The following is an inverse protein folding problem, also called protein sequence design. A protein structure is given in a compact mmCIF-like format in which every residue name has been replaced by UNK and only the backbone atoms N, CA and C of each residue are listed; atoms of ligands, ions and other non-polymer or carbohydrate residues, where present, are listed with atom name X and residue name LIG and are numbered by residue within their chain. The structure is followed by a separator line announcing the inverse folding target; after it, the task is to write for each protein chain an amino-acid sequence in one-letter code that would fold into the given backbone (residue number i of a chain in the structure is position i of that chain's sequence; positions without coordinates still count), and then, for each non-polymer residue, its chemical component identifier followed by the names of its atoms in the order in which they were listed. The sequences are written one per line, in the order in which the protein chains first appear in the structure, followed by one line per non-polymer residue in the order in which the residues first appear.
data_IF_441627917011
#
_entry.id   IF_441627917011
#
_cell.length_a   1.000
_cell.length_b   1.000
_cell.length_c   1.000
_cell.angle_alpha   90.00
_cell.angle_beta   90.00
_cell.angle_gamma   90.00
#
_symmetry.space_group_name_H-M   'P 1'
#
loop_
_entity.id
_entity.type
_entity.pdbx_description
1 polymer ?
#
# COMPACT_ATOMS: atom_id res chain seq x y z
N UNK A 1 -51.49 -5.10 -3.34
CA UNK A 1 -51.23 -5.19 -1.83
C UNK A 1 -49.60 -4.69 -2.44
N UNK A 2 -48.93 -3.37 -2.15
CA UNK A 2 -47.80 -3.30 -3.24
C UNK A 2 -46.88 -2.45 -1.65
N UNK A 3 -46.04 -3.73 -1.70
CA UNK A 3 -44.93 -2.95 -0.41
C UNK A 3 -43.84 -2.32 -0.78
N UNK A 4 -44.02 -1.04 -0.67
CA UNK A 4 -42.70 -0.24 -1.35
C UNK A 4 -41.54 -0.56 -0.12
N UNK A 5 -40.62 -0.92 -0.41
CA UNK A 5 -39.37 -1.22 0.42
C UNK A 5 -38.83 0.15 0.26
N UNK A 6 -39.12 0.77 1.09
CA UNK A 6 -38.31 2.19 1.74
C UNK A 6 -36.86 1.72 2.03
N UNK A 7 -35.85 2.18 1.27
CA UNK A 7 -34.74 2.49 1.55
C UNK A 7 -34.54 3.39 2.83
N UNK A 8 -34.06 3.28 3.80
CA UNK A 8 -33.57 4.04 4.50
C UNK A 8 -32.06 4.83 4.12
N UNK A 9 -31.99 5.67 3.20
CA UNK A 9 -31.02 6.20 3.38
C UNK A 9 -30.88 7.38 4.70
N UNK A 10 -29.90 6.16 5.03
CA UNK A 10 -29.17 7.71 6.29
C UNK A 10 -28.71 8.69 5.90
N UNK A 11 -28.50 9.58 6.27
CA UNK A 11 -28.62 11.05 5.94
C UNK A 11 -27.30 11.15 5.84
N UNK A 12 -26.68 10.87 4.42
CA UNK A 12 -25.29 10.96 4.25
C UNK A 12 -24.80 12.23 5.19
N UNK A 13 -23.66 11.38 5.71
CA UNK A 13 -22.78 12.47 6.11
C UNK A 13 -22.45 12.68 4.75
N UNK A 14 -22.70 14.13 3.78
CA UNK A 14 -21.97 15.05 3.31
C UNK A 14 -20.57 15.45 3.93
N UNK A 15 -19.40 14.95 3.95
CA UNK A 15 -18.19 15.08 4.44
C UNK A 15 -18.59 16.31 2.72
N UNK A 16 -17.97 17.50 3.24
CA UNK A 16 -17.69 18.50 2.62
C UNK A 16 -16.21 17.84 1.73
N UNK A 17 -16.14 17.45 0.55
CA UNK A 17 -15.05 17.20 0.24
C UNK A 17 -13.96 18.09 0.88
N UNK A 18 -13.58 17.80 1.87
CA UNK A 18 -12.04 18.79 1.89
C UNK A 18 -11.18 17.92 1.03
N UNK A 19 -10.43 18.56 0.48
CA UNK A 19 -9.52 18.26 -0.50
C UNK A 19 -8.65 17.62 0.42
N UNK A 20 -8.65 16.15 0.26
CA UNK A 20 -7.33 15.87 1.59
C UNK A 20 -6.27 16.43 1.10
N UNK A 21 -5.49 16.60 2.52
CA UNK A 21 -3.90 17.29 2.49
C UNK A 21 -3.55 16.31 1.81
N UNK A 22 -2.33 17.07 0.88
CA UNK A 22 -1.47 16.17 -0.27
C UNK A 22 -0.47 15.97 0.74
N UNK A 23 -0.99 14.28 0.83
CA UNK A 23 0.25 13.63 1.19
C UNK A 23 1.99 14.08 0.56
N UNK A 24 2.50 14.03 1.19
CA UNK A 24 4.16 14.30 0.25
C UNK A 24 5.08 13.03 1.19
N UNK A 25 4.60 12.46 1.61
CA UNK A 25 5.57 11.35 2.24
C UNK A 25 5.17 10.13 2.87
N UNK A 26 5.37 8.59 2.89
CA UNK A 26 5.20 8.02 3.83
C UNK A 26 6.09 8.05 5.32
N UNK A 27 5.37 7.13 6.14
CA UNK A 27 6.43 6.57 7.26
C UNK A 27 5.94 5.36 7.72
N UNK A 28 7.22 4.92 7.66
CA UNK A 28 7.03 3.30 8.09
C UNK A 28 7.40 2.91 9.32
N UNK A 29 6.13 1.88 9.76
CA UNK A 29 6.27 1.47 11.05
C UNK A 29 6.09 -0.33 11.35
N UNK A 30 6.38 -0.81 12.49
CA UNK A 30 6.55 -2.55 12.78
C UNK A 30 4.82 -2.13 13.15
N UNK A 31 4.37 -3.83 12.41
CA UNK A 31 3.40 -4.08 12.82
C UNK A 31 3.13 -4.92 14.12
N UNK A 32 4.17 -4.80 14.35
CA UNK A 32 4.34 -6.05 16.29
C UNK A 32 4.23 -4.87 17.59
N UNK A 33 4.72 -3.96 17.45
CA UNK A 33 5.46 -2.83 18.59
C UNK A 33 4.84 -1.31 17.96
N UNK A 34 4.62 -1.13 16.53
CA UNK A 34 4.33 -0.06 16.46
C UNK A 34 5.57 1.26 16.37
N UNK A 35 6.53 0.43 16.36
CA UNK A 35 7.77 1.55 16.32
C UNK A 35 8.03 1.83 14.82
N UNK A 36 8.60 2.85 14.66
CA UNK A 36 8.99 3.47 13.48
C UNK A 36 10.38 2.86 12.89
N UNK A 37 10.14 2.25 11.50
CA UNK A 37 11.52 1.41 11.19
C UNK A 37 11.70 2.17 9.70
N UNK A 38 12.88 2.14 9.36
CA UNK A 38 13.87 2.76 8.49
C UNK A 38 13.07 1.58 7.28
N UNK A 39 13.43 2.62 5.94
CA UNK A 39 13.05 2.00 4.56
C UNK A 39 13.87 0.74 4.44
N UNK A 40 15.09 0.64 4.44
CA UNK A 40 16.08 -0.28 4.21
C UNK A 40 16.39 -1.51 4.66
N UNK A 41 15.42 -1.23 6.55
CA UNK A 41 15.45 -2.53 6.94
C UNK A 41 14.17 -3.74 6.54
N UNK A 42 13.12 -2.36 5.95
CA UNK A 42 11.84 -3.24 5.03
C UNK A 42 12.58 -3.81 3.76
N UNK A 43 13.33 -3.47 3.16
CA UNK A 43 14.16 -3.71 2.03
C UNK A 43 14.97 -5.25 2.19
N UNK A 44 15.48 -4.84 3.07
CA UNK A 44 16.42 -6.49 3.88
C UNK A 44 15.67 -7.55 3.75
N UNK A 45 14.66 -6.87 5.09
CA UNK A 45 13.81 -8.49 5.29
C UNK A 45 12.89 -8.65 4.44
N UNK A 46 12.33 -7.62 3.14
CA UNK A 46 11.74 -8.46 1.93
C UNK A 46 13.06 -9.07 1.26
N UNK A 47 14.03 -8.68 0.74
CA UNK A 47 15.08 -9.23 0.31
C UNK A 47 15.22 -11.14 0.73
N UNK A 48 15.18 -11.22 2.27
CA UNK A 48 15.74 -12.43 3.04
C UNK A 48 14.09 -13.26 3.06
N UNK A 49 13.11 -13.12 2.58
CA UNK A 49 11.76 -13.76 2.46
C UNK A 49 11.73 -14.11 1.04
N UNK A 50 10.94 -15.58 1.55
CA UNK A 50 10.72 -16.55 -0.01
C UNK A 50 9.18 -15.72 -0.71
N UNK A 51 8.45 -15.03 -0.06
CA UNK A 51 7.01 -14.84 -0.28
C UNK A 51 7.08 -13.29 0.58
N UNK A 52 6.66 -11.68 -0.73
CA UNK A 52 6.05 -10.64 0.63
C UNK A 52 4.60 -10.23 0.15
N UNK A 53 4.04 -10.10 0.73
CA UNK A 53 2.31 -9.48 0.64
C UNK A 53 2.86 -8.07 0.79
N UNK A 54 2.27 -7.58 -0.11
CA UNK A 54 2.29 -5.70 -0.09
C UNK A 54 0.79 -5.32 -0.38
N UNK A 55 0.23 -4.76 0.65
CA UNK A 55 -1.18 -4.54 0.78
C UNK A 55 -1.13 -2.98 0.28
N UNK A 56 -1.93 -1.86 -0.33
CA UNK A 56 -2.48 -0.92 -0.62
C UNK A 56 -3.61 -0.65 -0.08
N UNK A 57 -4.29 0.63 0.02
CA UNK A 57 -5.29 1.46 0.42
C UNK A 57 -5.63 1.99 -0.77
N UNK A 58 -6.68 1.76 -1.51
CA UNK A 58 -7.31 1.83 -2.84
C UNK A 58 -7.47 3.40 -3.47
N UNK A 59 -7.08 4.49 -4.05
CA UNK A 59 -7.26 5.35 -4.22
C UNK A 59 -6.49 6.19 -3.11
N UNK A 60 -5.81 5.47 -1.90
CA UNK A 60 -4.43 6.65 -1.61
C UNK A 60 -3.51 7.28 -2.30
N UNK A 61 -2.88 8.39 -2.34
CA UNK A 61 -2.06 9.02 -3.58
C UNK A 61 -1.15 8.45 -3.51
N UNK A 62 -0.46 7.78 -2.52
CA UNK A 62 0.93 7.51 -2.34
C UNK A 62 1.03 6.00 -2.39
N UNK A 63 -0.26 5.60 -2.23
CA UNK A 63 -0.68 3.76 -1.96
C UNK A 63 0.29 2.76 -3.08
N UNK A 64 -0.07 3.03 -4.17
CA UNK A 64 0.66 2.09 -5.35
C UNK A 64 1.79 2.85 -5.70
N UNK A 65 2.40 3.78 -5.95
CA UNK A 65 3.51 4.69 -5.45
C UNK A 65 4.55 3.60 -4.66
N UNK A 66 4.43 3.99 -3.69
CA UNK A 66 5.00 3.36 -2.45
C UNK A 66 5.04 1.87 -2.53
N UNK A 67 4.17 1.27 -2.66
CA UNK A 67 4.19 -0.28 -3.26
C UNK A 67 5.60 -0.71 -4.17
N UNK A 68 5.12 0.35 -5.06
CA UNK A 68 6.21 -0.01 -6.38
C UNK A 68 7.46 0.39 -5.62
N UNK A 69 7.90 1.19 -5.26
CA UNK A 69 9.14 2.01 -5.17
C UNK A 69 10.02 1.02 -3.90
N UNK A 70 9.01 0.18 -3.20
CA UNK A 70 9.56 -1.33 -2.30
C UNK A 70 9.82 -1.99 -2.90
N UNK A 71 9.12 -2.66 -4.17
CA UNK A 71 9.21 -3.59 -5.00
C UNK A 71 10.56 -3.76 -5.71
N UNK A 72 10.78 -2.36 -6.42
CA UNK A 72 11.94 -2.50 -7.26
C UNK A 72 13.36 -2.09 -6.22
N UNK A 73 13.29 -1.59 -5.47
CA UNK A 73 14.15 -1.62 -4.16
C UNK A 73 14.70 -2.93 -3.51
N UNK A 74 13.74 -3.63 -3.79
CA UNK A 74 14.00 -5.21 -3.04
C UNK A 74 14.98 -5.86 -4.30
N UNK A 75 14.60 -5.71 -5.33
CA UNK A 75 14.83 -6.08 -6.63
C UNK A 75 16.63 -6.10 -7.17
N UNK A 76 16.91 -4.47 -6.37
CA UNK A 76 18.10 -3.45 -7.02
C UNK A 76 19.40 -4.44 -7.15
N UNK A 77 19.63 -5.41 -5.46
CA UNK A 77 21.03 -6.16 -5.00
C UNK A 77 20.22 -7.57 -5.59
N UNK A 78 20.66 -8.08 -6.68
CA UNK A 78 20.24 -9.40 -7.18
C UNK A 78 20.14 -10.26 -8.04
N UNK A 79 21.07 -11.24 -8.61
CA UNK A 79 21.29 -12.18 -9.52
C UNK A 79 20.04 -12.71 -10.69
N UNK A 80 19.13 -12.14 -11.05
CA UNK A 80 18.00 -12.58 -11.87
C UNK A 80 18.29 -11.84 -12.88
N UNK A 81 19.26 -11.02 -13.48
CA UNK A 81 19.57 -11.05 -15.27
C UNK A 81 19.64 -12.59 -15.99
N UNK A 82 19.57 -13.50 -15.06
CA UNK A 82 20.72 -14.99 -15.40
C UNK A 82 18.79 -16.11 -15.59
N UNK A 83 17.33 -15.51 -16.07
CA UNK A 83 16.60 -15.70 -16.01
C UNK A 83 15.77 -14.72 -17.72
N UNK A 84 16.77 -13.69 -17.64
CA UNK A 84 16.13 -12.92 -19.32
C UNK A 84 17.06 -13.71 -19.82
N UNK A 85 18.07 -14.08 -20.12
CA UNK A 85 19.42 -14.41 -20.99
C UNK A 85 18.62 -16.27 -21.84
N UNK A 86 17.53 -16.83 -21.20
CA UNK A 86 16.71 -18.07 -21.57
C UNK A 86 15.46 -17.85 -22.70
N UNK A 87 15.06 -16.57 -22.66
CA UNK A 87 13.88 -16.42 -23.31
C UNK A 87 14.57 -16.25 -25.20
#
# INVERSE_FOLDING_TARGET
MQLVGGAMSLPACRGRATQAPTMTEARLFSGEDGGQVAEAQIVAAMAASDVVLIGEQHGHPLGLELAADLFENCWRPGPWQRWRSRA
#
